data_IF_420698733488
#
_entry.id   IF_420698733488
#
_cell.length_a   1.000
_cell.length_b   1.000
_cell.length_c   1.000
_cell.angle_alpha   90.00
_cell.angle_beta   90.00
_cell.angle_gamma   90.00
#
_symmetry.space_group_name_H-M   'P 1'
#
loop_
_entity.id
_entity.type
_entity.pdbx_description
1 polymer ?
#
# COMPACT_ATOMS: atom_id res chain seq x y z
N UNK A 1 0.61 2.57 -2.93
CA UNK A 1 0.62 2.64 -0.97
C UNK A 1 -0.60 2.04 -0.68
N UNK A 2 -1.45 1.16 -0.96
CA UNK A 2 -2.77 0.60 -0.83
C UNK A 2 -2.58 -0.61 0.96
N UNK A 3 -3.23 0.01 1.45
CA UNK A 3 -3.42 -0.97 2.79
C UNK A 3 -3.69 -2.51 1.78
N UNK A 4 -3.22 -3.77 2.53
CA UNK A 4 -3.28 -4.93 2.83
C UNK A 4 -4.78 -5.24 2.43
N UNK A 5 -5.33 -5.22 3.49
CA UNK A 5 -7.09 -5.37 3.55
C UNK A 5 -7.65 -5.15 1.82
N UNK A 6 -7.29 -4.50 1.25
CA UNK A 6 -7.97 -3.92 -0.03
C UNK A 6 -7.31 -5.59 -1.09
N UNK A 7 -6.23 -5.92 -0.79
CA UNK A 7 -6.02 -6.73 -1.81
C UNK A 7 -6.50 -7.84 -1.16
N UNK A 8 -6.49 -7.87 0.23
CA UNK A 8 -7.10 -9.60 0.65
C UNK A 8 -8.73 -9.24 0.41
N UNK A 9 -9.59 -8.23 0.43
CA UNK A 9 -10.92 -8.41 -0.10
C UNK A 9 -10.66 -8.39 -1.57
N UNK A 10 -10.23 -8.09 -2.41
CA UNK A 10 -10.14 -8.30 -3.50
C UNK A 10 -9.73 -9.54 -4.06
N UNK A 11 -8.82 -10.19 -3.29
CA UNK A 11 -8.97 -11.47 -3.32
C UNK A 11 -9.80 -12.90 -2.89
N UNK A 12 -10.41 -12.50 -1.84
CA UNK A 12 -11.73 -12.79 -1.72
C UNK A 12 -12.93 -12.50 -2.56
N UNK A 13 -13.19 -11.30 -3.30
CA UNK A 13 -13.99 -11.17 -4.50
C UNK A 13 -13.59 -11.89 -6.13
N UNK A 14 -12.48 -12.42 -5.61
CA UNK A 14 -11.87 -13.33 -7.28
C UNK A 14 -11.29 -11.96 -8.00
N UNK A 15 -11.27 -10.57 -7.27
CA UNK A 15 -10.80 -9.71 -8.53
C UNK A 15 -8.99 -9.68 -8.30
N UNK A 16 -8.60 -9.60 -9.81
CA UNK A 16 -6.84 -10.00 -10.08
C UNK A 16 -6.60 -8.29 -9.51
N UNK A 17 -5.55 -8.47 -8.61
CA UNK A 17 -5.07 -6.87 -8.16
C UNK A 17 -3.34 -7.13 -8.11
N UNK A 18 -3.34 -5.91 -9.14
CA UNK A 18 -1.41 -5.44 -9.36
C UNK A 18 -0.81 -4.34 -8.72
N UNK A 19 0.03 -4.81 -7.93
CA UNK A 19 0.94 -3.59 -7.19
C UNK A 19 1.91 -2.85 -8.04
N UNK A 20 1.95 -1.39 -8.21
CA UNK A 20 2.75 -0.22 -9.00
C UNK A 20 3.53 0.23 -7.77
N UNK A 21 4.54 -0.07 -8.23
CA UNK A 21 5.74 1.31 -7.56
C UNK A 21 4.96 3.14 -7.57
N UNK A 22 5.02 3.41 -5.74
CA UNK A 22 4.59 4.58 -5.63
C UNK A 22 4.76 6.14 -6.87
N UNK A 23 4.15 6.32 -6.64
CA UNK A 23 3.43 7.50 -8.24
C UNK A 23 2.64 7.21 -9.13
N UNK A 24 1.32 7.95 -9.51
CA UNK A 24 0.56 7.97 -10.81
C UNK A 24 1.23 6.85 -11.87
N UNK A 25 2.17 7.60 -12.91
CA UNK A 25 2.56 7.06 -13.74
C UNK A 25 3.13 5.66 -13.86
N UNK A 26 3.67 5.24 -12.53
CA UNK A 26 3.57 3.61 -12.38
C UNK A 26 2.59 2.76 -12.18
N UNK A 27 1.12 3.28 -11.45
CA UNK A 27 -0.05 2.85 -11.70
C UNK A 27 -0.38 2.26 -13.12
N UNK A 28 -0.29 3.33 -14.01
CA UNK A 28 -1.00 3.83 -15.22
C UNK A 28 0.01 2.89 -16.35
N UNK A 29 1.79 2.50 -16.09
CA UNK A 29 2.40 1.96 -16.96
C UNK A 29 1.54 0.21 -16.34
N UNK A 30 1.52 0.20 -15.14
CA UNK A 30 0.72 -1.53 -14.99
C UNK A 30 -0.31 -1.52 -15.61
N UNK A 31 -1.52 -0.58 -15.80
CA UNK A 31 -2.64 -0.82 -16.22
C UNK A 31 -3.12 -1.30 -17.61
N UNK A 32 -1.15 -0.27 -18.20
CA UNK A 32 -1.50 -0.41 -19.99
C UNK A 32 -0.80 -2.36 -19.91
N UNK A 33 -0.41 -2.29 -19.22
CA UNK A 33 0.87 -4.09 -19.37
C UNK A 33 -0.13 -4.92 -19.00
N UNK A 34 -1.42 -4.67 -18.33
CA UNK A 34 -1.85 -5.99 -17.97
C UNK A 34 -3.48 -5.91 -18.70
N UNK A 35 -4.03 -4.52 -19.23
CA UNK A 35 -4.98 -4.44 -19.50
C UNK A 35 -6.23 -4.06 -19.12
N UNK A 36 -5.58 -3.57 -17.95
CA UNK A 36 -6.63 -2.98 -16.61
C UNK A 36 -7.13 -1.67 -16.81
N UNK A 37 -8.28 -1.22 -16.26
CA UNK A 37 -9.52 -0.07 -16.35
C UNK A 37 -9.13 0.85 -15.63
N UNK A 38 -9.22 0.40 -13.88
CA UNK A 38 -9.12 1.25 -12.53
C UNK A 38 -8.00 0.59 -11.99
N UNK A 39 -7.20 2.09 -11.67
CA UNK A 39 -6.23 2.08 -10.85
C UNK A 39 -5.92 2.81 -9.71
N UNK A 40 -4.86 3.39 -8.95
CA UNK A 40 -5.31 4.54 -7.97
C UNK A 40 -4.56 4.34 -6.97
N UNK A 41 -4.14 5.87 -6.21
CA UNK A 41 -3.03 5.92 -5.24
C UNK A 41 -4.01 6.27 -4.10
N UNK A 42 -3.51 6.21 -2.89
CA UNK A 42 -4.30 6.30 -1.32
C UNK A 42 -4.37 7.93 -1.31
N UNK A 43 -4.19 8.67 -2.06
CA UNK A 43 -4.26 10.14 -2.29
C UNK A 43 -6.00 10.59 -2.87
N UNK A 44 -6.38 9.88 -3.36
CA UNK A 44 -7.58 10.07 -4.17
C UNK A 44 -7.34 9.97 -5.81
N UNK A 45 -6.11 9.96 -6.24
CA UNK A 45 -5.74 9.90 -7.51
C UNK A 45 -6.45 8.74 -8.12
N UNK A 46 -7.47 8.57 -8.53
CA UNK A 46 -7.89 7.32 -9.43
C UNK A 46 -8.08 7.74 -11.45
N UNK A 47 -7.44 6.56 -11.26
CA UNK A 47 -7.59 6.16 -12.90
C UNK A 47 -8.69 5.45 -13.22
N UNK A 48 -9.60 5.82 -14.01
CA UNK A 48 -10.70 5.24 -15.15
C UNK A 48 -10.24 5.39 -16.72
N UNK A 49 -9.69 4.27 -16.99
CA UNK A 49 -8.87 4.63 -18.41
C UNK A 49 -10.08 4.40 -19.61
N UNK A 50 -11.38 4.06 -19.29
CA UNK A 50 -12.53 3.67 -20.14
C UNK A 50 -13.34 4.57 -20.31
N UNK A 51 -13.04 5.80 -19.06
CA UNK A 51 -13.62 7.34 -19.91
C UNK A 51 -12.68 8.18 -19.42
N UNK A 52 -11.39 8.40 -19.38
CA UNK A 52 -10.45 9.60 -19.28
C UNK A 52 -9.09 8.86 -19.20
N UNK A 53 -7.81 9.58 -20.24
CA UNK A 53 -7.04 9.02 -20.10
C UNK A 53 -5.41 9.94 -19.02
N UNK A 54 -6.40 9.89 -18.33
CA UNK A 54 -5.32 10.66 -16.89
C UNK A 54 -6.41 10.50 -15.64
N UNK A 55 -5.94 11.26 -14.37
CA UNK A 55 -6.55 10.53 -13.26
C UNK A 55 -7.29 12.23 -13.69
N UNK A 56 -8.92 11.98 -13.21
CA UNK A 56 -9.91 12.72 -12.84
C UNK A 56 -10.55 12.83 -11.65
N UNK A 57 -10.39 13.75 -10.94
CA UNK A 57 -11.59 13.62 -9.43
C UNK A 57 -12.93 13.77 -9.81
N UNK A 58 -13.13 14.14 -10.96
CA UNK A 58 -14.65 14.61 -11.51
C UNK A 58 -15.39 13.50 -11.89
N UNK A 59 -14.48 12.60 -13.10
CA UNK A 59 -14.69 11.34 -13.67
C UNK A 59 -14.67 10.55 -12.49
N UNK A 60 -13.77 10.57 -11.51
CA UNK A 60 -13.48 9.39 -10.40
C UNK A 60 -15.17 9.39 -9.27
N UNK A 61 -15.41 10.44 -9.12
CA UNK A 61 -16.52 10.91 -8.08
C UNK A 61 -17.99 10.55 -8.69
N UNK A 62 -17.82 10.85 -10.32
CA UNK A 62 -19.21 10.14 -10.89
C UNK A 62 -19.40 9.17 -11.22
N UNK A 63 -18.42 8.17 -11.59
CA UNK A 63 -18.09 7.01 -11.38
C UNK A 63 -19.22 6.24 -10.24
N UNK A 64 -18.36 6.86 -8.87
CA UNK A 64 -18.56 6.64 -7.32
C UNK A 64 -20.35 6.81 -7.63
N UNK A 65 -21.05 7.95 -7.87
CA UNK A 65 -21.94 7.71 -7.70
C UNK A 65 -23.19 7.59 -9.01
N UNK A 66 -22.46 7.02 -9.56
CA UNK A 66 -23.60 6.33 -10.60
C UNK A 66 -23.62 4.52 -10.03
N UNK A 67 -22.31 4.38 -9.30
CA UNK A 67 -22.33 2.81 -8.28
C UNK A 67 -23.65 2.62 -7.56
N UNK A 68 -23.31 4.35 -6.40
CA UNK A 68 -24.40 4.25 -5.79
C UNK A 68 -25.81 4.47 -5.94
N UNK A 69 -26.17 5.20 -7.44
CA UNK A 69 -27.33 5.33 -7.88
C UNK A 69 -28.01 3.94 -8.11
N UNK A 70 -27.25 3.40 -9.09
CA UNK A 70 -27.35 1.90 -9.66
C UNK A 70 -27.94 0.88 -8.76
N UNK A 71 -26.86 1.09 -7.80
CA UNK A 71 -26.79 -0.31 -6.53
C UNK A 71 -28.36 -0.08 -5.89
N UNK A 72 -28.59 1.37 -5.60
CA UNK A 72 -29.97 1.43 -4.71
C UNK A 72 -29.54 1.41 -3.35
N UNK A 73 -28.03 1.66 -2.69
CA UNK A 73 -27.37 1.25 -1.53
C UNK A 73 -26.67 2.61 -1.55
N UNK A 74 -26.57 3.05 -0.08
CA UNK A 74 -26.02 4.63 0.43
C UNK A 74 -24.81 3.88 0.30
N UNK A 75 -23.23 5.17 0.49
CA UNK A 75 -22.11 4.67 0.25
C UNK A 75 -21.88 4.50 1.07
N UNK A 76 -22.06 4.25 2.36
CA UNK A 76 -21.88 3.88 3.65
C UNK A 76 -22.03 2.05 3.29
N UNK A 77 -23.10 1.91 3.29
CA UNK A 77 -23.43 0.10 3.15
C UNK A 77 -22.25 -0.21 1.65
N UNK A 78 -22.44 0.26 0.90
CA UNK A 78 -21.35 0.06 -0.64
C UNK A 78 -19.96 -0.27 0.22
N UNK A 79 -19.39 0.29 1.49
CA UNK A 79 -18.07 0.36 2.25
C UNK A 79 -17.80 -0.71 2.92
N UNK A 80 -19.39 -1.00 3.34
CA UNK A 80 -18.92 -2.70 4.08
C UNK A 80 -18.30 -3.90 3.00
N UNK A 81 -17.90 -4.93 4.37
CA UNK A 81 -17.09 -6.03 3.93
C UNK A 81 -15.57 -5.56 3.34
N UNK A 82 -15.06 -4.37 3.30
CA UNK A 82 -13.81 -3.45 3.14
C UNK A 82 -13.09 -3.32 4.76
N UNK A 83 -12.18 -3.93 5.21
CA UNK A 83 -11.45 -3.60 6.63
C UNK A 83 -10.17 -3.03 6.60
N UNK A 84 -9.43 -2.16 7.05
CA UNK A 84 -8.11 -1.99 6.88
C UNK A 84 -7.55 -2.97 8.24
N UNK A 85 -6.37 -3.64 7.82
CA UNK A 85 -5.81 -3.78 8.26
C UNK A 85 -4.92 -2.98 9.20
N UNK A 86 -4.58 -3.43 10.63
CA UNK A 86 -3.35 -2.47 11.44
C UNK A 86 -2.28 -2.29 10.65
N UNK A 87 -1.43 -0.86 10.07
CA UNK A 87 -0.90 -0.44 9.61
C UNK A 87 -0.25 0.73 10.50
N UNK A 88 1.19 0.97 10.30
CA UNK A 88 1.98 1.92 10.53
C UNK A 88 3.11 2.20 10.14
N UNK A 89 3.68 3.47 9.94
CA UNK A 89 4.84 3.90 9.29
C UNK A 89 5.91 4.53 10.48
N UNK A 90 6.78 4.34 10.28
CA UNK A 90 8.30 5.15 11.65
C UNK A 90 9.21 5.67 10.52
N UNK A 91 9.63 6.97 10.71
CA UNK A 91 10.51 7.40 9.89
C UNK A 91 11.61 7.05 10.43
N UNK A 92 12.64 6.44 9.88
CA UNK A 92 14.03 6.41 10.90
C UNK A 92 15.31 7.33 10.11
N UNK A 93 15.76 8.40 10.63
CA UNK A 93 17.03 9.34 10.14
C UNK A 93 18.02 8.37 9.84
N UNK A 94 18.17 8.99 8.61
CA UNK A 94 19.45 8.46 8.31
C UNK A 94 20.95 9.48 8.65
N UNK A 95 22.26 8.71 9.10
CA UNK A 95 23.51 9.33 9.14
C UNK A 95 23.89 9.65 7.57
N UNK A 96 24.86 10.53 7.61
CA UNK A 96 25.52 10.56 6.10
C UNK A 96 25.92 9.26 5.38
N UNK A 97 25.62 9.49 4.15
CA UNK A 97 26.52 8.07 3.68
C UNK A 97 25.69 6.80 3.95
N UNK A 98 24.80 6.06 5.49
CA UNK A 98 24.33 5.39 5.30
C UNK A 98 23.44 3.95 4.54
N UNK A 99 23.38 3.39 4.32
CA UNK A 99 22.72 2.71 3.55
C UNK A 99 22.29 1.26 3.92
N UNK A 100 21.66 1.63 5.54
CA UNK A 100 20.73 0.59 6.32
C UNK A 100 20.04 -0.51 5.24
N UNK A 101 19.52 -0.26 4.18
CA UNK A 101 18.54 -1.39 3.20
C UNK A 101 19.64 -1.95 2.66
N UNK A 102 20.76 -1.88 2.04
CA UNK A 102 21.73 -3.14 1.84
C UNK A 102 22.78 -3.56 2.79
N UNK A 103 22.77 -3.55 4.10
CA UNK A 103 22.86 -4.50 5.19
C UNK A 103 22.20 -5.79 5.42
N UNK A 104 22.81 -6.53 5.46
CA UNK A 104 22.57 -8.41 5.56
C UNK A 104 21.36 -8.16 6.72
N UNK A 105 21.93 -7.83 7.52
CA UNK A 105 20.85 -7.83 9.21
C UNK A 105 19.38 -7.24 8.55
N UNK A 106 19.41 -6.33 8.28
CA UNK A 106 18.74 -5.53 8.06
C UNK A 106 17.61 -6.42 6.98
N UNK A 107 18.22 -7.23 5.72
CA UNK A 107 17.68 -7.73 4.66
C UNK A 107 16.65 -9.36 5.45
N UNK A 108 17.55 -9.60 6.39
CA UNK A 108 17.20 -10.71 6.80
C UNK A 108 16.14 -10.19 8.05
N UNK A 109 15.89 -9.49 8.76
CA UNK A 109 14.82 -8.88 9.35
C UNK A 109 13.92 -8.68 8.79
N UNK A 110 13.87 -7.72 7.57
CA UNK A 110 12.69 -7.94 6.49
C UNK A 110 11.92 -9.07 6.15
N UNK A 111 13.07 -9.95 6.08
CA UNK A 111 12.43 -11.32 5.23
C UNK A 111 12.09 -12.00 6.05
N UNK A 112 12.39 -11.80 7.51
CA UNK A 112 11.83 -12.92 8.61
C UNK A 112 10.30 -12.83 8.91
N UNK A 113 10.25 -10.84 8.45
CA UNK A 113 8.80 -10.28 9.28
C UNK A 113 7.83 -10.16 7.48
N UNK A 114 8.10 -10.38 6.36
CA UNK A 114 7.57 -10.69 5.42
C UNK A 114 6.93 -12.32 5.21
N UNK A 115 8.01 -13.39 5.86
CA UNK A 115 7.30 -14.73 5.97
C UNK A 115 6.74 -15.24 6.81
N UNK A 116 6.51 -14.59 8.11
CA UNK A 116 5.79 -14.07 9.78
C UNK A 116 4.49 -13.22 9.02
N UNK A 117 4.02 -12.39 8.10
CA UNK A 117 2.73 -11.46 7.82
C UNK A 117 2.61 -12.68 6.53
N UNK A 118 3.09 -13.58 5.56
CA UNK A 118 2.78 -13.79 4.59
C UNK A 118 1.25 -14.50 4.55
N UNK A 119 0.26 -14.14 3.68
CA UNK A 119 -1.25 -14.20 3.81
C UNK A 119 -1.68 -13.44 4.85
N UNK A 120 -1.70 -12.75 5.52
CA UNK A 120 -1.83 -11.78 6.67
C UNK A 120 -1.17 -10.40 6.94
N UNK A 121 -0.51 -10.00 5.69
CA UNK A 121 0.26 -8.62 6.30
C UNK A 121 1.21 -8.39 5.17
N UNK A 122 1.86 -7.39 5.42
CA UNK A 122 3.31 -6.89 4.72
C UNK A 122 3.77 -6.02 5.38
N UNK A 123 5.43 -6.44 5.63
CA UNK A 123 6.35 -5.38 5.43
C UNK A 123 6.81 -5.18 4.60
N UNK A 124 7.37 -3.43 4.24
CA UNK A 124 8.14 -2.99 3.61
C UNK A 124 8.99 -1.95 4.07
N UNK A 125 10.51 -1.69 3.30
CA UNK A 125 10.95 0.05 3.61
C UNK A 125 11.39 0.57 2.17
N UNK A 126 11.31 1.37 2.31
CA UNK A 126 11.60 2.45 1.64
C UNK A 126 12.60 3.58 1.85
N UNK A 127 13.43 4.41 0.95
CA UNK A 127 13.84 5.60 1.02
C UNK A 127 13.29 6.59 1.07
N UNK A 128 12.92 7.84 1.93
CA UNK A 128 12.18 8.93 1.36
C UNK A 128 13.08 9.72 0.52
N UNK A 129 12.45 10.22 -0.89
CA UNK A 129 13.07 10.96 -1.92
C UNK A 129 13.22 12.45 -1.57
N UNK A 130 12.91 13.05 -0.37
CA UNK A 130 12.82 14.58 0.10
C UNK A 130 13.55 15.06 1.64
N UNK A 131 13.76 14.01 2.44
CA UNK A 131 14.41 13.72 3.50
C UNK A 131 15.07 12.44 3.47
N UNK A 132 16.13 12.34 4.56
CA UNK A 132 17.22 11.78 4.82
C UNK A 132 16.39 10.55 6.10
N UNK A 133 15.31 9.63 5.47
CA UNK A 133 15.02 8.66 6.50
C UNK A 133 14.86 7.88 5.78
N UNK A 134 14.86 6.86 6.05
CA UNK A 134 13.96 5.31 5.73
C UNK A 134 13.14 5.31 6.23
N UNK A 135 11.81 4.70 5.79
CA UNK A 135 10.52 4.50 6.10
C UNK A 135 9.94 2.98 5.95
N UNK A 136 9.90 2.66 7.04
CA UNK A 136 9.52 1.11 7.71
C UNK A 136 8.08 1.06 8.00
N UNK A 137 7.79 0.55 7.09
CA UNK A 137 5.62 0.32 7.28
C UNK A 137 6.10 -1.10 7.48
N UNK A 138 4.80 -1.47 8.22
CA UNK A 138 4.12 -2.62 8.59
C UNK A 138 2.57 -2.76 8.81
N UNK A 139 2.18 -3.45 7.92
CA UNK A 139 0.56 -4.07 8.02
C UNK A 139 0.63 -5.17 8.36
N UNK A 140 -0.36 -5.63 9.36
CA UNK A 140 -0.85 -6.62 10.15
C UNK A 140 -1.80 -7.18 10.51
N UNK A 141 -2.41 -8.29 10.52
CA UNK A 141 -3.85 -8.51 10.85
C UNK A 141 -4.03 -8.39 12.21
N UNK A 142 -3.57 -7.96 13.74
CA UNK A 142 -3.97 -7.50 14.62
C UNK A 142 -2.79 -6.31 15.04
N UNK A 143 -3.21 -5.04 15.89
CA UNK A 143 -1.81 -4.10 16.40
C UNK A 143 -1.09 -4.79 16.58
N UNK A 144 -1.00 -5.84 17.69
CA UNK A 144 -0.29 -5.81 18.81
C UNK A 144 1.08 -6.95 17.90
N UNK A 145 0.68 -7.87 17.09
CA UNK A 145 1.49 -8.17 16.05
C UNK A 145 2.57 -7.10 14.97
N UNK A 146 1.94 -6.01 14.64
CA UNK A 146 1.86 -4.88 13.71
C UNK A 146 3.13 -4.31 14.62
N UNK A 147 2.35 -3.84 16.14
CA UNK A 147 3.47 -3.02 16.88
C UNK A 147 4.96 -3.70 16.68
N UNK A 148 4.68 -5.35 17.45
CA UNK A 148 6.20 -5.90 17.53
C UNK A 148 6.83 -6.63 16.71
N UNK A 149 6.44 -6.45 15.39
CA UNK A 149 7.40 -6.58 14.13
C UNK A 149 7.56 -4.95 13.79
N UNK A 150 7.19 -4.19 13.79
CA UNK A 150 7.31 -2.81 13.17
C UNK A 150 8.64 -2.29 14.68
N UNK A 151 8.46 -2.51 15.63
CA UNK A 151 10.01 -2.51 16.26
C UNK A 151 10.66 -3.30 16.21
N UNK A 152 10.63 -4.94 15.92
CA UNK A 152 11.81 -5.08 15.42
C UNK A 152 12.72 -4.58 14.27
N UNK A 153 12.28 -4.34 13.23
CA UNK A 153 12.14 -3.64 11.87
C UNK A 153 13.13 -2.54 12.16
N UNK A 154 12.43 -1.94 13.17
CA UNK A 154 12.64 -0.68 13.26
C UNK A 154 14.54 -0.56 13.85
N UNK A 155 14.53 -1.42 15.05
CA UNK A 155 15.83 -1.61 15.61
C UNK A 155 16.65 -2.44 15.01
N UNK A 156 16.34 -3.00 14.02
CA UNK A 156 17.48 -3.43 12.94
C UNK A 156 17.43 -2.32 11.95
N UNK A 157 17.14 -1.49 11.65
CA UNK A 157 17.62 -0.34 10.74
C UNK A 157 18.30 0.41 11.74
N UNK A 158 17.92 0.72 12.62
CA UNK A 158 18.72 2.34 13.89
C UNK A 158 19.88 1.54 14.19
N UNK A 159 19.92 0.12 13.99
CA UNK A 159 21.66 -0.18 14.55
C UNK A 159 22.37 -0.61 13.25
N UNK A 160 21.73 -0.48 12.47
CA UNK A 160 22.41 -0.53 10.62
C UNK A 160 22.76 1.61 10.20
N UNK A 161 22.25 2.36 10.66
CA UNK A 161 22.37 3.57 10.30
C UNK A 161 23.60 4.60 10.85
#
# INVERSE_FOLDING_TARGET
MTNYGLEKAFATAGIGFVRSRVGDRYVHQQLIAHGGNLGGETSGHILCLDRAGTGDGAVSALQVLEVVQRSGKTLAQLREGFTKVPQKTVNIRLANGSRPLDVPSVKQALAAAEEQLSGRGRAFMRPSGTEPVVRVTVEAGDAAEMERLLAGLSDAVRAAV
#
